data_IF_095506175328
#
_entry.id   IF_095506175328
#
_cell.length_a   1.000
_cell.length_b   1.000
_cell.length_c   1.000
_cell.angle_alpha   90.00
_cell.angle_beta   90.00
_cell.angle_gamma   90.00
#
_symmetry.space_group_name_H-M   'P 1'
#
loop_
_entity.id
_entity.type
_entity.pdbx_description
1 polymer ?
#
# COMPACT_ATOMS: atom_id res chain seq x y z
N UNK A 1 5.93 16.67 -1.00
CA UNK A 1 5.69 15.33 -1.92
C UNK A 1 4.94 14.08 -1.17
N UNK A 2 4.56 13.23 -2.51
CA UNK A 2 3.31 12.63 -2.10
C UNK A 2 4.10 11.25 -1.89
N UNK A 3 4.12 10.37 -1.41
CA UNK A 3 4.31 8.90 -0.72
C UNK A 3 3.58 8.13 -0.91
N UNK A 4 3.66 7.25 -1.60
CA UNK A 4 3.14 5.80 -1.99
C UNK A 4 3.19 4.46 -0.73
N UNK A 5 1.96 4.24 -0.01
CA UNK A 5 2.08 2.93 0.76
C UNK A 5 1.38 1.96 0.27
N UNK A 6 1.78 1.35 -0.44
CA UNK A 6 1.24 -0.07 -1.04
C UNK A 6 0.75 -1.23 0.48
N UNK A 7 -0.77 -1.18 0.86
CA UNK A 7 -1.20 -1.84 1.75
C UNK A 7 -1.70 -3.35 1.48
N UNK A 8 -1.02 -4.44 1.96
CA UNK A 8 -1.08 -5.72 1.19
C UNK A 8 -1.72 -6.07 2.65
N UNK A 9 -2.07 -7.98 2.02
CA UNK A 9 -2.62 -8.72 3.08
C UNK A 9 -1.12 -9.15 4.32
N UNK A 10 -0.75 -9.49 3.97
CA UNK A 10 0.72 -9.96 4.25
C UNK A 10 0.86 -11.54 4.97
N UNK A 11 1.61 -12.60 4.69
CA UNK A 11 1.98 -13.79 4.67
C UNK A 11 2.33 -14.06 5.70
N UNK A 12 2.29 -15.63 6.53
CA UNK A 12 3.13 -16.26 7.17
C UNK A 12 4.45 -16.63 6.25
N UNK A 13 4.42 -16.61 5.13
CA UNK A 13 5.32 -17.06 4.04
C UNK A 13 6.09 -15.99 4.39
N UNK A 14 7.41 -15.87 4.40
CA UNK A 14 7.99 -14.74 4.34
C UNK A 14 8.62 -14.11 2.92
N UNK A 15 8.82 -15.27 2.22
CA UNK A 15 9.38 -15.11 0.85
C UNK A 15 8.59 -14.13 -0.32
N UNK A 16 7.04 -14.45 0.05
CA UNK A 16 5.89 -13.68 -0.65
C UNK A 16 5.77 -12.64 -0.32
N UNK A 17 6.45 -11.78 1.22
CA UNK A 17 6.38 -10.83 2.17
C UNK A 17 7.32 -10.28 1.25
N UNK A 18 8.83 -10.56 1.08
CA UNK A 18 9.65 -10.04 -0.03
C UNK A 18 9.41 -9.67 -1.45
N UNK A 19 9.03 -11.03 -2.16
CA UNK A 19 8.27 -10.30 -3.11
C UNK A 19 7.59 -9.26 -3.76
N UNK A 20 6.55 -8.73 -2.33
CA UNK A 20 6.09 -7.42 -2.35
C UNK A 20 6.60 -6.71 -2.03
N UNK A 21 7.94 -6.59 -0.87
CA UNK A 21 8.63 -5.35 -0.82
C UNK A 21 9.80 -4.89 -2.39
N UNK A 22 9.67 -6.27 -3.14
CA UNK A 22 10.97 -6.38 -4.36
C UNK A 22 9.56 -5.33 -5.35
N UNK A 23 8.26 -6.01 -5.34
CA UNK A 23 7.29 -5.10 -5.80
C UNK A 23 7.26 -3.55 -6.04
N UNK A 24 6.81 -3.02 -4.83
CA UNK A 24 7.14 -1.32 -4.57
C UNK A 24 9.03 -0.91 -5.05
N UNK A 25 9.97 -1.65 -4.72
CA UNK A 25 11.06 -1.21 -5.59
C UNK A 25 11.30 -1.13 -6.92
N UNK A 26 10.50 -1.69 -7.79
CA UNK A 26 9.89 -1.84 -9.11
C UNK A 26 9.39 -0.86 -9.61
N UNK A 27 8.25 -0.30 -8.63
CA UNK A 27 6.94 0.53 -8.33
C UNK A 27 7.73 2.07 -8.18
N UNK A 28 8.73 2.18 -7.35
CA UNK A 28 9.88 3.43 -7.18
C UNK A 28 10.60 3.55 -8.57
N UNK A 29 11.23 2.85 -8.78
CA UNK A 29 12.22 2.94 -10.25
C UNK A 29 11.06 3.55 -11.40
N UNK A 30 10.22 2.22 -11.71
CA UNK A 30 9.14 3.10 -12.79
C UNK A 30 8.70 3.99 -12.79
N UNK A 31 8.31 4.90 -11.35
CA UNK A 31 7.78 6.11 -11.09
C UNK A 31 9.04 7.41 -11.42
N UNK A 32 9.96 6.90 -11.32
CA UNK A 32 11.54 7.85 -11.40
C UNK A 32 11.34 8.27 -10.26
N UNK A 33 10.97 7.73 -9.03
CA UNK A 33 11.32 8.57 -7.39
C UNK A 33 12.39 7.80 -6.57
N UNK A 34 12.53 8.16 -5.52
CA UNK A 34 13.78 7.64 -4.45
C UNK A 34 12.84 6.57 -4.32
N UNK A 35 13.58 5.29 -4.06
CA UNK A 35 13.31 4.19 -3.17
C UNK A 35 12.27 4.30 -1.87
N UNK A 36 12.79 5.22 -0.97
CA UNK A 36 12.21 5.43 0.09
C UNK A 36 10.97 6.54 -0.11
N UNK A 37 10.57 6.29 -1.38
CA UNK A 37 8.98 7.09 -1.44
C UNK A 37 7.79 6.01 -1.63
N UNK A 38 8.48 5.31 -1.88
CA UNK A 38 7.68 3.63 -1.98
C UNK A 38 7.72 2.55 -0.73
N UNK A 39 6.98 2.75 0.06
CA UNK A 39 6.87 1.34 0.86
C UNK A 39 5.62 0.60 0.62
N UNK A 40 5.99 -0.86 0.88
CA UNK A 40 4.94 -1.74 1.40
C UNK A 40 5.06 -1.75 3.34
N UNK A 41 3.64 -2.38 3.49
CA UNK A 41 2.69 -2.30 4.86
C UNK A 41 1.90 -3.09 4.66
N UNK A 42 1.57 -4.16 5.85
CA UNK A 42 0.50 -5.60 5.88
C UNK A 42 -0.19 -5.06 6.66
N UNK A 43 -1.23 -5.54 6.55
CA UNK A 43 -2.64 -5.80 7.29
C UNK A 43 -2.61 -6.98 8.03
N UNK A 44 -2.03 -8.10 7.80
CA UNK A 44 -1.57 -9.33 8.99
C UNK A 44 -0.58 -9.74 8.66
N UNK A 45 0.22 -10.78 9.66
CA UNK A 45 0.99 -11.42 9.46
C UNK A 45 2.67 -11.48 9.52
N UNK A 46 2.54 -9.61 8.93
CA UNK A 46 4.06 -9.24 7.99
C UNK A 46 4.38 -8.17 8.80
N UNK A 47 5.73 -7.15 8.55
CA UNK A 47 5.69 -6.21 9.49
C UNK A 47 6.56 -5.18 7.82
N UNK A 48 6.16 -3.99 8.06
CA UNK A 48 5.27 -3.52 9.06
C UNK A 48 3.99 -3.58 8.78
N UNK A 49 3.36 -3.07 9.92
CA UNK A 49 2.02 -2.92 9.96
C UNK A 49 1.57 -1.72 9.23
N UNK A 50 0.47 -1.54 8.35
CA UNK A 50 0.14 -0.40 7.95
C UNK A 50 -0.09 0.80 9.09
N UNK A 51 -0.33 0.04 9.80
CA UNK A 51 -0.46 1.58 11.13
C UNK A 51 1.29 2.20 11.54
N UNK A 52 2.16 1.47 12.01
CA UNK A 52 3.73 1.55 11.87
C UNK A 52 3.95 2.00 11.08
N UNK A 53 3.77 1.71 9.63
CA UNK A 53 4.62 2.16 8.48
C UNK A 53 4.15 3.83 8.24
N UNK A 54 3.09 4.20 8.00
CA UNK A 54 2.22 5.80 8.89
C UNK A 54 2.55 6.27 9.27
N UNK A 55 2.86 6.02 11.02
CA UNK A 55 3.58 6.32 12.10
C UNK A 55 4.90 7.10 11.53
N UNK A 56 5.71 5.82 11.22
CA UNK A 56 7.15 5.83 10.27
C UNK A 56 7.22 7.26 9.97
N UNK A 57 6.42 7.22 8.33
CA UNK A 57 6.70 8.16 7.36
C UNK A 57 6.27 10.03 7.84
N UNK A 58 5.17 9.72 9.25
CA UNK A 58 4.77 11.03 9.62
C UNK A 58 5.90 11.88 11.13
N UNK A 59 6.37 10.74 11.39
CA UNK A 59 8.00 11.08 12.08
C UNK A 59 8.71 11.53 11.20
N UNK A 60 9.06 11.27 9.91
CA UNK A 60 10.24 11.69 8.74
C UNK A 60 9.42 13.00 8.21
N UNK A 61 8.36 13.49 8.66
CA UNK A 61 7.94 14.80 8.36
C UNK A 61 7.40 14.65 7.03
N UNK A 62 7.16 13.28 6.44
CA UNK A 62 6.07 13.58 5.45
C UNK A 62 4.42 13.61 5.99
N UNK A 63 3.73 14.69 4.87
CA UNK A 63 2.73 15.26 5.20
C UNK A 63 1.40 14.76 4.24
N UNK A 64 1.58 13.99 2.98
CA UNK A 64 0.87 13.56 2.22
C UNK A 64 1.15 11.94 2.00
N UNK A 65 1.07 11.09 2.47
CA UNK A 65 0.55 9.56 2.04
C UNK A 65 -0.25 9.13 0.98
N UNK A 66 -0.14 8.15 -0.07
CA UNK A 66 -1.27 7.74 -0.85
C UNK A 66 -1.45 6.30 -0.15
N UNK A 67 -2.49 5.55 0.10
CA UNK A 67 -2.28 4.43 0.14
C UNK A 67 -3.17 3.51 -0.71
N UNK A 68 -2.79 2.40 -1.56
CA UNK A 68 -3.18 1.44 -2.45
C UNK A 68 -3.29 0.28 -1.93
N UNK A 69 -4.58 0.27 -1.93
CA UNK A 69 -4.77 -1.88 -1.13
C UNK A 69 -4.05 -2.34 -2.53
N UNK A 70 -2.96 -3.55 -1.88
CA UNK A 70 -2.41 -4.21 -3.01
C UNK A 70 -3.78 -5.55 -2.68
N UNK A 71 -4.80 -5.45 -3.32
CA UNK A 71 -5.86 -6.63 -3.22
C UNK A 71 -6.93 -7.11 -4.79
N UNK A 72 -6.90 -7.71 -4.89
CA UNK A 72 -7.56 -8.21 -6.53
C UNK A 72 -9.38 -8.02 -6.05
N UNK A 73 -10.08 -7.92 -4.84
CA UNK A 73 -11.64 -8.01 -4.74
C UNK A 73 -11.70 -7.31 -3.09
N UNK A 74 -12.59 -6.69 -3.52
CA UNK A 74 -13.00 -6.18 -2.24
C UNK A 74 -13.64 -6.88 -1.14
N UNK A 75 -12.88 -7.38 -0.62
CA UNK A 75 -13.51 -8.22 0.70
C UNK A 75 -13.61 -7.24 2.29
N UNK A 76 -13.40 -7.62 3.38
CA UNK A 76 -13.70 -7.26 4.85
C UNK A 76 -12.75 -6.16 4.71
N UNK A 77 -11.79 -6.66 4.51
CA UNK A 77 -10.03 -5.94 4.67
C UNK A 77 -10.44 -4.80 3.83
N UNK A 78 -10.30 -4.60 2.66
CA UNK A 78 -10.32 -3.37 2.07
C UNK A 78 -11.33 -2.28 2.25
N UNK A 79 -12.54 -2.74 2.78
CA UNK A 79 -13.40 -1.93 3.21
C UNK A 79 -13.56 -1.45 4.35
N UNK A 80 -13.36 -2.40 5.18
CA UNK A 80 -13.32 -1.97 6.53
C UNK A 80 -11.91 -1.79 7.13
N UNK A 81 -11.05 -2.63 7.33
CA UNK A 81 -9.48 -2.88 8.24
C UNK A 81 -8.87 -1.72 7.84
N UNK A 82 -8.15 -1.62 6.42
CA UNK A 82 -7.80 -0.57 6.20
C UNK A 82 -8.42 0.84 6.43
N UNK A 83 -9.23 1.19 5.79
CA UNK A 83 -10.06 2.51 6.47
C UNK A 83 -10.18 2.75 8.03
N UNK A 84 -10.32 1.55 8.89
CA UNK A 84 -9.73 1.85 10.25
C UNK A 84 -8.24 1.74 10.34
N UNK A 85 -7.31 1.05 10.32
CA UNK A 85 -6.15 1.26 10.73
C UNK A 85 -5.65 2.82 10.58
N UNK A 86 -6.26 3.49 9.09
CA UNK A 86 -6.42 4.76 8.74
C UNK A 86 -6.59 5.80 9.42
N UNK A 87 -7.70 5.11 10.09
CA UNK A 87 -8.21 6.69 10.99
C UNK A 87 -8.02 6.35 12.21
N UNK A 88 -7.63 5.17 12.97
CA UNK A 88 -6.65 5.51 13.95
C UNK A 88 -5.24 5.95 13.79
N UNK A 89 -4.84 5.90 12.95
CA UNK A 89 -3.41 6.85 12.30
C UNK A 89 -3.82 8.47 12.66
N UNK A 90 -5.07 9.06 11.81
CA UNK A 90 -5.55 10.19 11.47
C UNK A 90 -5.90 10.79 13.11
N UNK A 91 -6.44 10.07 13.37
CA UNK A 91 -6.84 10.37 15.05
C UNK A 91 -5.76 11.33 15.82
N UNK A 92 -4.53 10.40 15.38
CA UNK A 92 -3.21 10.87 16.77
C UNK A 92 -2.17 12.26 15.23
N UNK A 93 -2.59 12.33 14.08
CA UNK A 93 -2.33 13.20 13.51
C UNK A 93 -3.22 14.34 12.52
N UNK A 94 -3.33 14.71 12.74
CA UNK A 94 -4.95 15.67 12.53
C UNK A 94 -4.35 16.45 10.82
N UNK A 95 -3.24 16.70 11.82
CA UNK A 95 -2.43 17.97 10.36
C UNK A 95 -1.56 17.22 9.14
N UNK A 96 -1.59 15.57 9.56
CA UNK A 96 -1.67 14.95 7.88
C UNK A 96 -2.42 14.36 7.48
N UNK A 97 -2.03 13.98 6.01
CA UNK A 97 -2.83 13.77 4.87
C UNK A 97 -2.98 12.12 4.57
N UNK A 98 -3.83 11.79 4.36
CA UNK A 98 -4.02 10.28 4.16
C UNK A 98 -4.72 10.01 2.91
N UNK A 99 -4.75 10.00 1.70
CA UNK A 99 -5.57 9.72 0.47
C UNK A 99 -5.47 8.19 -0.04
N UNK A 100 -6.56 7.51 0.57
CA UNK A 100 -6.90 5.89 0.14
C UNK A 100 -7.59 5.97 -1.06
N UNK A 101 -7.34 5.04 -1.92
CA UNK A 101 -6.98 4.99 -3.14
C UNK A 101 -8.03 3.50 -3.47
N UNK A 102 -8.76 3.44 -4.68
CA UNK A 102 -9.25 1.91 -4.62
C UNK A 102 -8.14 1.04 -4.72
N UNK A 103 -8.81 -0.43 -4.85
CA UNK A 103 -8.20 -1.17 -4.23
C UNK A 103 -7.44 -1.67 -5.40
N UNK A 104 -6.36 -2.31 -6.04
CA UNK A 104 -5.56 -2.71 -7.11
C UNK A 104 -6.78 -3.40 -8.13
N UNK A 105 -7.38 -4.41 -7.80
CA UNK A 105 -8.69 -5.33 -8.42
C UNK A 105 -9.43 -4.22 -9.54
N UNK A 106 -9.63 -3.12 -8.73
CA UNK A 106 -10.71 -2.13 -9.16
C UNK A 106 -10.35 -1.36 -10.21
N UNK A 107 -9.26 -1.40 -10.62
CA UNK A 107 -8.47 -0.38 -11.84
C UNK A 107 -8.93 -1.16 -13.22
N UNK A 108 -8.90 -0.20 -14.12
CA UNK A 108 -9.55 -0.71 -15.31
C UNK A 108 -8.29 -1.06 -16.14
N UNK A 109 -6.71 -0.80 -15.87
CA UNK A 109 -5.91 -1.46 -15.73
C UNK A 109 -5.75 -3.04 -15.60
N UNK A 110 -6.13 -3.06 -14.58
CA UNK A 110 -6.30 -4.81 -14.29
C UNK A 110 -6.92 -5.52 -15.14
N UNK A 111 -7.64 -4.85 -15.65
CA UNK A 111 -8.82 -5.86 -16.76
C UNK A 111 -7.50 -5.85 -18.29
N UNK A 112 -7.16 -4.66 -18.33
CA UNK A 112 -5.84 -4.84 -19.81
C UNK A 112 -4.24 -5.76 -19.54
N UNK A 113 -4.07 -6.12 -18.06
CA UNK A 113 -3.20 -7.22 -17.56
C UNK A 113 -3.65 -8.35 -17.41
N UNK A 114 -5.00 -8.54 -16.99
CA UNK A 114 -5.24 -9.91 -17.10
C UNK A 114 -5.52 -10.31 -18.89
N UNK A 115 -6.22 -9.51 -19.89
CA UNK A 115 -6.12 -9.91 -20.99
C UNK A 115 -5.01 -9.97 -21.63
N UNK A 116 -4.35 -9.32 -21.48
CA UNK A 116 -2.94 -9.26 -21.74
C UNK A 116 -1.98 -10.69 -21.56
N UNK A 117 -2.44 -10.92 -19.93
CA UNK A 117 -1.73 -12.70 -20.10
C UNK A 117 -2.25 -13.56 -20.90
N UNK A 118 -3.49 -13.71 -21.96
CA UNK A 118 -4.15 -14.68 -22.02
C UNK A 118 -3.43 -14.67 -23.68
N UNK A 119 -2.99 -13.37 -24.47
CA UNK A 119 -2.29 -13.13 -25.02
C UNK A 119 -0.49 -13.49 -25.64
N UNK A 120 -0.13 -14.33 -24.02
CA UNK A 120 1.19 -14.35 -23.70
C UNK A 120 0.97 -15.56 -23.66
#
# INVERSE_FOLDING_TARGET
MKHLLIAAHGSRRESSNEELKHLGMRVSAMLGVANNQVDVAFLEFASPSIENALFELFNDHVTEVIVLPYFLSAGNHVVRDIPAEISKVLAQWPDKKITLLPHIGALDSMVGAIAGAFES
#
